data_IF_266960852615
#
_entry.id   IF_266960852615
#
_cell.length_a   1.000
_cell.length_b   1.000
_cell.length_c   1.000
_cell.angle_alpha   90.00
_cell.angle_beta   90.00
_cell.angle_gamma   90.00
#
_symmetry.space_group_name_H-M   'P 1'
#
loop_
_entity.id
_entity.type
_entity.pdbx_description
1 polymer ?
#
# COMPACT_ATOMS: atom_id res chain seq x y z
N UNK A 1 9.81 -0.04 14.53
CA UNK A 1 8.60 -0.09 13.67
C UNK A 1 8.41 1.17 13.19
N UNK A 2 8.63 1.83 12.00
CA UNK A 2 8.25 2.75 11.19
C UNK A 2 7.53 2.87 10.42
N UNK A 3 6.22 3.45 10.94
CA UNK A 3 4.97 4.14 9.91
C UNK A 3 5.55 4.86 8.66
N UNK A 4 6.27 5.74 8.28
CA UNK A 4 6.58 6.43 6.68
C UNK A 4 7.27 5.06 6.26
N UNK A 5 8.14 4.38 6.95
CA UNK A 5 8.68 3.13 5.92
C UNK A 5 7.73 2.51 5.52
N UNK A 6 6.74 1.73 6.35
CA UNK A 6 5.23 1.18 5.51
C UNK A 6 4.66 1.61 5.10
N UNK A 7 4.36 3.08 4.93
CA UNK A 7 3.94 3.90 3.89
C UNK A 7 4.25 3.46 2.72
N UNK A 8 5.74 3.99 2.68
CA UNK A 8 6.67 3.96 1.24
C UNK A 8 6.45 2.48 0.97
N UNK A 9 6.71 1.49 1.73
CA UNK A 9 6.42 -0.04 0.72
C UNK A 9 5.31 0.07 0.16
N UNK A 10 4.29 0.33 1.26
CA UNK A 10 2.79 -0.22 0.44
C UNK A 10 2.35 0.90 -0.56
N UNK A 11 2.81 2.15 -0.59
CA UNK A 11 2.94 2.40 -2.08
C UNK A 11 3.52 1.60 -3.15
N UNK A 12 5.38 1.82 -3.02
CA UNK A 12 5.74 1.02 -3.53
C UNK A 12 5.04 -0.12 -4.52
N UNK A 13 4.39 -1.05 -3.27
CA UNK A 13 3.77 -2.12 -3.92
C UNK A 13 2.46 -2.17 -4.71
N UNK A 14 1.81 -0.80 -4.33
CA UNK A 14 0.44 -0.73 -5.25
C UNK A 14 1.04 0.22 -6.73
N UNK A 15 2.69 0.79 -6.77
CA UNK A 15 2.40 1.06 -7.85
C UNK A 15 3.37 -0.48 -8.96
N UNK A 16 3.76 -0.93 -8.08
CA UNK A 16 4.42 -2.23 -8.95
C UNK A 16 3.14 -3.17 -9.55
N UNK A 17 2.09 -3.06 -8.66
CA UNK A 17 0.59 -3.10 -9.16
C UNK A 17 0.45 -2.56 -10.26
N UNK A 18 -0.38 -1.45 -10.16
CA UNK A 18 -0.35 -0.65 -11.59
C UNK A 18 0.37 -0.54 -12.71
N UNK A 19 2.06 -1.21 -12.84
CA UNK A 19 3.05 -0.83 -13.49
C UNK A 19 2.93 -2.59 -14.28
N UNK A 20 2.72 -3.44 -13.40
CA UNK A 20 2.14 -5.17 -14.29
C UNK A 20 3.20 -5.41 -13.60
N UNK A 21 4.45 -5.13 -12.74
CA UNK A 21 5.58 -6.34 -12.18
C UNK A 21 5.00 -7.40 -10.87
N UNK A 22 3.60 -6.82 -10.13
CA UNK A 22 3.54 -7.67 -9.40
C UNK A 22 1.99 -7.54 -9.29
N UNK A 23 1.22 -9.21 -9.85
CA UNK A 23 0.25 -9.04 -9.83
C UNK A 23 -0.84 -9.87 -8.49
N UNK A 24 -0.95 -8.40 -7.90
CA UNK A 24 -2.19 -9.03 -6.53
C UNK A 24 -3.47 -9.54 -7.05
N UNK A 25 -4.16 -10.09 -6.36
CA UNK A 25 -5.43 -10.16 -6.66
C UNK A 25 -6.43 -9.01 -6.26
N UNK A 26 -7.71 -8.72 -6.75
CA UNK A 26 -8.60 -7.53 -6.47
C UNK A 26 -8.28 -7.40 -4.75
N UNK A 27 -8.98 -8.39 -4.05
CA UNK A 27 -9.24 -8.21 -2.79
C UNK A 27 -7.85 -8.15 -1.77
N UNK A 28 -6.30 -8.14 -2.54
CA UNK A 28 -5.19 -8.09 -2.50
C UNK A 28 -4.86 -6.51 -2.28
N UNK A 29 -5.34 -5.96 -3.39
CA UNK A 29 -5.24 -4.65 -3.56
C UNK A 29 -5.91 -3.65 -3.01
N UNK A 30 -7.19 -4.00 -2.82
CA UNK A 30 -8.13 -3.20 -1.95
C UNK A 30 -7.57 -2.97 -0.66
N UNK A 31 -7.42 -4.25 -0.05
CA UNK A 31 -6.86 -4.56 1.23
C UNK A 31 -4.99 -3.02 1.70
N UNK A 32 -4.56 -3.45 0.45
CA UNK A 32 -2.97 -2.76 0.63
C UNK A 32 -3.94 -1.26 0.60
N UNK A 33 -4.71 -0.66 -0.45
CA UNK A 33 -5.34 0.58 -0.41
C UNK A 33 -5.87 0.89 0.73
N UNK A 34 -6.77 0.00 1.94
CA UNK A 34 -7.24 0.51 2.74
C UNK A 34 -6.11 0.99 3.83
N UNK A 35 -5.22 -0.08 4.31
CA UNK A 35 -4.04 -0.16 4.88
C UNK A 35 -3.02 1.36 4.37
N UNK A 36 -3.07 1.61 3.71
CA UNK A 36 -2.88 3.01 3.05
C UNK A 36 -3.10 4.32 3.76
N UNK A 37 -4.34 4.15 3.76
CA UNK A 37 -5.62 5.24 4.13
C UNK A 37 -5.79 5.30 5.55
N UNK A 38 -5.64 3.61 6.60
CA UNK A 38 -5.20 3.95 7.63
C UNK A 38 -4.10 4.41 8.38
N UNK A 39 -2.71 4.46 7.57
CA UNK A 39 -1.53 4.75 7.75
C UNK A 39 -1.66 6.41 7.79
N UNK A 40 -2.32 6.57 6.91
CA UNK A 40 -2.21 7.97 6.32
C UNK A 40 -3.23 8.87 7.84
N UNK A 41 -3.87 8.24 8.01
CA UNK A 41 -5.00 8.74 9.13
C UNK A 41 -4.37 8.48 10.43
N UNK A 42 -3.49 7.59 10.49
CA UNK A 42 -2.80 7.89 11.78
C UNK A 42 -1.01 8.47 11.67
N UNK A 43 -0.75 9.34 10.47
CA UNK A 43 0.41 10.58 10.80
C UNK A 43 -0.40 11.92 10.77
N UNK A 44 -1.36 11.78 10.26
CA UNK A 44 -2.24 13.17 10.60
C UNK A 44 -2.65 13.36 11.91
#
# INVERSE_FOLDING_TARGET
NNRYATLELAERMLEAHKRGYWQATPQGVDRLKTMILDIETWLE
#
